data_IF_434830831343
#
_entry.id   IF_434830831343
#
_cell.length_a   1.000
_cell.length_b   1.000
_cell.length_c   1.000
_cell.angle_alpha   90.00
_cell.angle_beta   90.00
_cell.angle_gamma   90.00
#
_symmetry.space_group_name_H-M   'P 1'
#
loop_
_entity.id
_entity.type
_entity.pdbx_description
1 polymer ?
#
# COMPACT_ATOMS: atom_id res chain seq x y z
N UNK A 1 63.82 -21.53 -9.50
CA UNK A 1 64.26 -22.54 -10.68
C UNK A 1 63.11 -22.89 -11.36
N UNK A 2 63.41 -22.57 -12.88
CA UNK A 2 62.84 -22.93 -13.80
C UNK A 2 61.70 -22.52 -14.65
N UNK A 3 61.17 -21.34 -15.22
CA UNK A 3 61.11 -21.37 -16.42
C UNK A 3 60.49 -22.17 -17.68
N UNK A 4 59.21 -21.97 -18.22
CA UNK A 4 59.57 -21.89 -19.84
C UNK A 4 57.94 -21.47 -20.50
N UNK A 5 57.92 -20.26 -20.89
CA UNK A 5 58.37 -20.11 -22.40
C UNK A 5 57.93 -21.05 -23.35
N UNK A 6 57.20 -20.16 -24.38
CA UNK A 6 57.02 -20.55 -26.12
C UNK A 6 55.89 -20.85 -26.51
N UNK A 7 55.00 -20.51 -27.18
CA UNK A 7 55.60 -19.45 -28.40
C UNK A 7 54.26 -19.60 -29.49
N UNK A 8 54.12 -18.23 -29.68
CA UNK A 8 53.10 -17.57 -31.19
C UNK A 8 53.10 -18.83 -32.19
N UNK A 9 52.53 -18.45 -32.80
CA UNK A 9 51.84 -18.69 -34.43
C UNK A 9 50.81 -18.31 -35.01
N UNK A 10 51.18 -16.95 -36.16
CA UNK A 10 50.42 -16.99 -36.81
C UNK A 10 49.63 -17.17 -38.07
N UNK A 11 48.52 -17.51 -38.43
CA UNK A 11 48.16 -17.27 -39.79
C UNK A 11 46.94 -17.74 -40.35
N UNK A 12 46.53 -16.65 -40.91
CA UNK A 12 45.66 -17.01 -41.93
C UNK A 12 43.91 -16.37 -42.23
N UNK A 13 44.03 -15.30 -42.67
CA UNK A 13 42.95 -14.77 -43.65
C UNK A 13 41.74 -15.08 -44.55
N UNK A 14 41.30 -15.35 -44.01
CA UNK A 14 39.92 -15.49 -45.05
C UNK A 14 38.48 -14.98 -44.59
N UNK A 15 38.41 -13.21 -45.47
CA UNK A 15 37.23 -12.57 -45.87
C UNK A 15 35.48 -13.95 -45.99
N UNK A 16 34.99 -13.85 -45.59
CA UNK A 16 33.70 -14.27 -45.82
C UNK A 16 32.65 -12.94 -45.43
N UNK A 17 32.11 -12.39 -46.13
CA UNK A 17 30.89 -11.70 -45.66
C UNK A 17 29.92 -12.51 -45.22
N UNK A 18 29.00 -11.96 -44.28
CA UNK A 18 27.72 -12.67 -43.63
C UNK A 18 27.29 -11.88 -42.81
N UNK A 19 26.48 -11.10 -43.70
CA UNK A 19 25.00 -10.41 -42.91
C UNK A 19 24.68 -11.19 -41.78
N UNK A 20 25.11 -10.32 -41.06
CA UNK A 20 24.49 -10.86 -39.51
C UNK A 20 23.09 -9.83 -39.05
N UNK A 21 22.36 -10.57 -39.52
CA UNK A 21 21.29 -9.60 -38.83
C UNK A 21 21.31 -9.54 -37.18
N UNK A 22 21.31 -8.38 -36.68
CA UNK A 22 21.27 -8.46 -35.02
C UNK A 22 19.89 -8.65 -34.56
N UNK A 23 19.92 -9.78 -34.34
CA UNK A 23 18.63 -10.29 -33.68
C UNK A 23 18.60 -8.92 -32.42
N UNK A 24 17.98 -7.59 -32.50
CA UNK A 24 17.74 -7.35 -30.85
C UNK A 24 16.33 -7.84 -30.62
N UNK A 25 16.48 -9.15 -29.17
CA UNK A 25 16.22 -9.43 -28.63
C UNK A 25 14.93 -8.11 -28.06
N UNK A 26 13.83 -7.93 -28.77
CA UNK A 26 12.96 -7.48 -27.93
C UNK A 26 12.82 -7.90 -26.29
N UNK A 27 13.09 -7.56 -25.63
CA UNK A 27 13.01 -8.09 -23.56
C UNK A 27 11.70 -7.32 -23.94
N UNK A 28 10.67 -7.85 -24.23
CA UNK A 28 8.94 -7.30 -23.54
C UNK A 28 9.15 -7.06 -22.47
N UNK A 29 9.90 -5.96 -21.47
CA UNK A 29 10.11 -5.89 -20.20
C UNK A 29 8.28 -6.07 -19.71
N UNK A 30 8.13 -6.82 -18.97
CA UNK A 30 6.54 -7.10 -18.84
C UNK A 30 6.56 -5.84 -17.59
N UNK A 31 5.40 -5.70 -17.35
CA UNK A 31 5.18 -4.39 -16.54
C UNK A 31 4.67 -5.32 -15.06
N UNK A 32 5.66 -4.62 -13.83
CA UNK A 32 5.28 -5.44 -12.31
C UNK A 32 3.98 -5.47 -11.99
N UNK A 33 3.72 -6.78 -11.32
CA UNK A 33 2.15 -6.97 -11.15
C UNK A 33 2.08 -6.15 -9.95
N UNK A 34 1.01 -6.02 -9.77
CA UNK A 34 0.46 -4.61 -8.88
C UNK A 34 -0.80 -5.70 -7.86
N UNK A 35 -1.10 -5.18 -7.01
CA UNK A 35 -2.37 -5.66 -6.36
C UNK A 35 -2.81 -4.10 -4.69
N UNK A 36 -3.58 -3.75 -5.30
CA UNK A 36 -4.00 -2.37 -4.62
C UNK A 36 -5.35 -2.92 -3.64
N UNK A 37 -5.28 -3.38 -2.33
CA UNK A 37 -6.22 -3.64 -1.79
C UNK A 37 -7.18 -2.36 -1.46
N UNK A 38 -9.01 -2.51 -1.72
CA UNK A 38 -9.48 -1.44 -1.32
C UNK A 38 -10.45 -1.81 -0.55
N UNK A 39 -10.22 -1.39 0.89
CA UNK A 39 -10.91 -1.41 2.11
C UNK A 39 -12.52 -1.47 1.89
N UNK A 40 -13.01 -2.35 2.21
CA UNK A 40 -14.80 -2.12 2.27
C UNK A 40 -15.23 -2.61 3.97
N UNK A 41 -16.08 -1.85 4.22
CA UNK A 41 -16.87 -2.21 5.83
C UNK A 41 -18.43 -2.46 5.43
N UNK A 42 -19.00 -1.64 4.53
CA UNK A 42 -20.71 -2.20 3.85
C UNK A 42 -20.41 -1.89 2.47
N UNK A 43 -21.65 -2.90 1.84
CA UNK A 43 -21.88 -2.05 0.14
C UNK A 43 -21.28 -0.82 -0.42
N UNK A 44 -20.67 -0.52 -1.28
CA UNK A 44 -20.82 0.60 -2.16
C UNK A 44 -20.26 0.11 -3.46
N UNK A 45 -19.95 1.10 -4.39
CA UNK A 45 -19.49 1.24 -5.61
C UNK A 45 -18.29 0.30 -5.52
N UNK A 46 -18.21 -0.79 -6.12
CA UNK A 46 -16.68 -1.22 -6.25
C UNK A 46 -16.22 -0.88 -7.36
N UNK A 47 -14.80 -0.57 -6.31
CA UNK A 47 -13.31 -0.51 -7.35
C UNK A 47 -12.54 -1.81 -7.40
N UNK A 48 -12.79 -2.72 -8.80
CA UNK A 48 -12.35 -3.69 -8.89
C UNK A 48 -11.96 -4.10 -10.53
N UNK A 49 -10.47 -4.34 -10.74
CA UNK A 49 -9.98 -5.03 -11.61
C UNK A 49 -8.44 -5.78 -11.73
N UNK A 50 -8.02 -5.80 -12.48
CA UNK A 50 -7.17 -6.70 -12.38
C UNK A 50 -5.88 -6.08 -11.46
N UNK A 51 -6.00 -4.62 -10.78
CA UNK A 51 -4.77 -4.18 -9.64
C UNK A 51 -5.48 -4.16 -8.88
N UNK A 52 -6.90 -3.55 -8.86
CA UNK A 52 -7.71 -3.02 -7.41
C UNK A 52 -8.36 -4.18 -7.36
N UNK A 53 -8.36 -4.65 -5.59
CA UNK A 53 -8.81 -6.04 -5.08
C UNK A 53 -9.69 -5.17 -4.08
N UNK A 54 -11.20 -5.22 -3.94
CA UNK A 54 -11.86 -5.03 -2.79
C UNK A 54 -12.34 -6.12 -1.49
N UNK A 55 -11.80 -5.56 -0.86
CA UNK A 55 -11.67 -6.80 0.78
C UNK A 55 -12.65 -6.26 1.63
N UNK A 56 -13.30 -6.81 2.42
CA UNK A 56 -14.15 -6.92 3.68
C UNK A 56 -13.47 -6.68 4.97
N UNK A 57 -13.23 -5.49 5.51
CA UNK A 57 -12.62 -5.22 6.50
C UNK A 57 -13.63 -5.30 8.05
N UNK A 58 -12.89 -6.41 8.65
CA UNK A 58 -13.67 -6.98 9.88
C UNK A 58 -14.44 -7.79 9.47
N UNK A 59 -14.69 -8.10 8.27
CA UNK A 59 -15.76 -9.10 8.18
C UNK A 59 -16.26 -10.36 9.42
N UNK A 60 -14.64 -11.09 10.34
CA UNK A 60 -15.75 -11.75 11.61
C UNK A 60 -16.18 -10.94 12.53
N UNK A 61 -16.89 -10.11 12.25
CA UNK A 61 -17.47 -9.38 13.01
C UNK A 61 -18.68 -8.53 12.87
N UNK A 62 -18.63 -8.29 11.42
CA UNK A 62 -19.72 -7.48 10.24
C UNK A 62 -21.21 -8.15 10.41
N UNK A 63 -21.28 -9.37 11.37
CA UNK A 63 -23.20 -9.37 11.84
C UNK A 63 -23.38 -9.19 13.18
N UNK A 64 -22.35 -8.75 13.79
CA UNK A 64 -22.07 -8.04 15.05
C UNK A 64 -22.73 -6.84 15.46
N UNK A 65 -23.38 -6.38 16.40
CA UNK A 65 -23.65 -4.66 16.71
C UNK A 65 -22.95 -4.36 16.73
N UNK A 66 -22.89 -2.89 16.68
CA UNK A 66 -21.67 -2.28 16.07
C UNK A 66 -22.14 -0.49 16.42
N UNK A 67 -21.47 0.77 16.26
CA UNK A 67 -21.76 1.91 16.76
C UNK A 67 -22.86 2.44 15.13
N UNK A 68 -22.66 1.69 14.33
CA UNK A 68 -23.15 2.23 12.99
C UNK A 68 -23.93 1.10 12.43
N UNK A 69 -24.61 0.04 13.40
CA UNK A 69 -25.90 -1.18 13.07
C UNK A 69 -25.14 -2.22 13.32
N UNK A 70 -26.14 -3.25 12.75
CA UNK A 70 -25.69 -4.57 12.48
C UNK A 70 -25.92 -4.85 10.83
N UNK A 71 -25.32 -5.15 10.36
CA UNK A 71 -24.91 -5.86 8.81
C UNK A 71 -26.41 -6.49 8.59
N UNK A 72 -26.85 -6.27 7.57
CA UNK A 72 -27.91 -6.96 7.08
C UNK A 72 -27.55 -8.01 6.45
N UNK A 73 -28.56 -8.98 6.45
CA UNK A 73 -27.96 -10.62 5.76
C UNK A 73 -27.84 -10.35 3.82
N UNK A 74 -28.11 -9.83 3.78
CA UNK A 74 -28.25 -9.41 2.11
C UNK A 74 -27.07 -8.64 2.05
N UNK A 75 -26.57 -7.39 2.81
CA UNK A 75 -25.68 -6.85 2.63
C UNK A 75 -24.21 -7.59 2.89
N UNK A 76 -24.22 -8.77 4.01
CA UNK A 76 -23.10 -9.52 4.42
C UNK A 76 -23.05 -10.40 3.18
N UNK A 77 -24.26 -10.92 2.65
CA UNK A 77 -24.24 -12.20 1.58
C UNK A 77 -23.72 -11.10 0.17
N UNK A 78 -24.04 -10.04 0.26
CA UNK A 78 -23.41 -9.54 -1.23
C UNK A 78 -21.59 -9.00 -1.01
N UNK A 79 -21.04 -8.71 0.23
CA UNK A 79 -19.97 -8.12 0.56
C UNK A 79 -18.85 -9.46 0.45
N UNK A 80 -20.04 -10.95 0.81
CA UNK A 80 -19.23 -12.27 0.62
C UNK A 80 -18.80 -12.58 -0.60
N UNK A 81 -19.94 -11.96 -1.77
CA UNK A 81 -20.15 -12.55 -3.16
C UNK A 81 -19.16 -11.51 -4.20
N UNK A 82 -18.86 -10.24 -3.77
CA UNK A 82 -17.94 -9.36 -4.20
C UNK A 82 -16.50 -8.81 -3.71
N UNK A 83 -16.65 -9.02 -2.32
CA UNK A 83 -15.03 -8.82 -2.02
C UNK A 83 -14.36 -10.12 -1.30
N UNK A 84 -12.73 -9.88 -1.30
CA UNK A 84 -12.00 -11.44 -0.67
C UNK A 84 -12.38 -11.01 0.58
N UNK A 85 -12.32 -11.74 1.82
CA UNK A 85 -12.58 -11.46 3.70
C UNK A 85 -10.92 -11.37 4.41
N UNK A 86 -11.30 -10.22 5.08
CA UNK A 86 -10.01 -10.55 5.96
C UNK A 86 -9.80 -11.23 7.10
N UNK A 87 -10.86 -12.08 6.99
CA UNK A 87 -11.43 -13.44 8.02
C UNK A 87 -11.09 -14.68 7.77
N UNK A 88 -9.97 -14.75 6.29
CA UNK A 88 -9.46 -16.25 6.20
C UNK A 88 -7.99 -16.02 5.95
N UNK A 89 -7.35 -17.62 6.15
CA UNK A 89 -6.12 -17.97 6.69
C UNK A 89 -5.84 -17.24 8.30
N UNK A 90 -4.57 -16.76 7.44
CA UNK A 90 -3.77 -16.18 9.07
C UNK A 90 -4.60 -14.92 9.16
N UNK A 91 -5.32 -14.33 10.01
CA UNK A 91 -6.01 -13.04 10.72
C UNK A 91 -6.05 -12.36 11.81
N UNK A 92 -6.21 -11.25 11.66
CA UNK A 92 -6.70 -10.33 13.14
C UNK A 92 -8.21 -9.71 12.82
N UNK A 93 -9.32 -10.17 12.14
CA UNK A 93 -10.17 -9.63 11.43
C UNK A 93 -10.97 -9.65 12.79
N UNK A 94 -11.35 -10.29 13.70
CA UNK A 94 -11.97 -10.40 15.05
C UNK A 94 -11.49 -9.09 15.86
N UNK A 95 -10.14 -8.26 15.49
CA UNK A 95 -9.65 -7.31 16.46
C UNK A 95 -9.84 -5.84 15.61
N UNK A 96 -10.89 -5.88 14.00
CA UNK A 96 -10.81 -5.03 13.44
C UNK A 96 -11.57 -3.62 14.37
N UNK A 97 -12.11 -3.44 15.59
CA UNK A 97 -12.58 -2.66 16.69
C UNK A 97 -11.59 -1.81 17.01
N UNK A 98 -10.25 -2.50 17.22
CA UNK A 98 -9.09 -2.13 17.68
C UNK A 98 -8.30 -1.61 16.48
N UNK A 99 -7.81 -2.16 15.63
CA UNK A 99 -6.61 -1.86 14.65
C UNK A 99 -7.22 -1.53 13.68
N UNK A 100 -8.70 -1.14 13.02
CA UNK A 100 -9.28 -0.46 11.67
C UNK A 100 -9.09 -1.88 10.45
N UNK A 101 -8.28 -0.72 9.89
CA UNK A 101 -8.01 -1.50 8.33
C UNK A 101 -6.71 -1.95 8.00
N UNK A 102 -5.63 -1.82 9.48
CA UNK A 102 -4.63 -3.01 9.67
C UNK A 102 -5.31 -3.84 9.79
N UNK A 103 -6.34 -5.08 9.73
CA UNK A 103 -6.60 -6.41 10.12
C UNK A 103 -6.61 -6.53 8.29
N UNK A 104 -6.61 -5.66 7.44
CA UNK A 104 -6.93 -6.06 5.98
C UNK A 104 -5.45 -5.83 5.35
N UNK A 105 -4.72 -5.04 6.16
CA UNK A 105 -2.92 -4.99 5.50
C UNK A 105 -2.20 -6.18 6.56
N UNK A 106 -2.75 -6.46 7.22
CA UNK A 106 -2.25 -7.64 7.89
C UNK A 106 -2.42 -8.98 6.94
N UNK A 107 -3.60 -9.19 7.24
CA UNK A 107 -4.27 -10.33 6.48
C UNK A 107 -3.25 -10.23 4.99
N UNK A 108 -3.05 -9.00 4.28
CA UNK A 108 -2.42 -9.16 2.82
C UNK A 108 -1.34 -9.48 3.46
N UNK A 109 -0.37 -9.20 4.20
CA UNK A 109 1.26 -9.81 4.80
C UNK A 109 0.97 -10.98 4.90
N UNK A 110 0.31 -11.91 5.79
CA UNK A 110 0.37 -13.06 5.60
C UNK A 110 -0.27 -14.27 4.98
N UNK A 111 -1.12 -13.69 3.94
CA UNK A 111 -1.37 -14.43 3.07
C UNK A 111 -1.32 -13.89 1.87
N UNK A 112 -0.30 -13.37 1.83
CA UNK A 112 0.61 -12.69 0.24
C UNK A 112 0.29 -13.92 -1.11
N UNK A 113 0.63 -14.46 -0.67
CA UNK A 113 0.40 -16.04 -1.43
C UNK A 113 -1.28 -16.18 -2.40
N UNK A 114 -2.20 -15.76 -1.54
CA UNK A 114 -3.33 -15.32 -2.13
C UNK A 114 -3.84 -14.65 -3.21
N UNK A 115 -2.76 -13.47 -2.66
CA UNK A 115 -2.59 -12.40 -3.87
C UNK A 115 -2.12 -12.76 -4.87
N UNK A 116 -1.63 -13.42 -5.31
CA UNK A 116 -0.99 -14.16 -6.23
C UNK A 116 0.93 -13.68 -6.61
N UNK A 117 1.19 -13.61 -5.33
CA UNK A 117 2.81 -13.21 -4.98
C UNK A 117 2.73 -11.59 -6.26
N UNK A 118 2.29 -10.84 -5.85
CA UNK A 118 2.52 -9.18 -6.53
C UNK A 118 3.92 -8.70 -6.32
N UNK A 119 4.75 -8.53 -7.44
CA UNK A 119 5.72 -7.11 -7.03
C UNK A 119 5.45 -6.26 -6.25
N UNK A 120 4.20 -5.48 -6.42
CA UNK A 120 3.94 -4.19 -5.69
C UNK A 120 2.23 -4.78 -4.95
N UNK A 121 2.45 -4.40 -3.76
CA UNK A 121 1.25 -4.56 -2.85
C UNK A 121 0.79 -2.96 -2.50
N UNK A 122 -0.40 -2.64 -2.15
CA UNK A 122 -0.99 -1.75 -2.48
C UNK A 122 -2.39 -1.60 -1.22
N UNK A 123 -2.85 -0.22 -0.04
CA UNK A 123 -3.75 -0.28 0.23
C UNK A 123 -4.56 1.04 0.20
N UNK A 124 -5.46 0.67 0.16
CA UNK A 124 -6.41 2.38 -0.43
C UNK A 124 -8.11 2.08 0.67
N UNK A 125 -8.64 3.22 0.61
CA UNK A 125 -10.36 2.98 1.17
C UNK A 125 -10.98 3.39 0.20
N UNK A 126 -12.18 2.60 0.29
CA UNK A 126 -13.48 2.92 -0.73
C UNK A 126 -14.03 4.05 -0.53
N UNK A 127 -13.64 5.35 0.69
CA UNK A 127 -13.84 6.63 0.33
C UNK A 127 -12.58 7.63 0.19
N UNK A 128 -11.30 6.97 0.42
CA UNK A 128 -10.39 7.47 0.35
C UNK A 128 -9.46 6.70 -0.67
N UNK A 129 -9.43 7.41 -1.89
CA UNK A 129 -8.71 6.38 -3.02
C UNK A 129 -7.54 7.77 -3.42
N UNK A 130 -6.27 7.37 -4.26
CA UNK A 130 -5.45 7.71 -4.89
C UNK A 130 -6.15 8.30 -5.92
N UNK A 131 -5.16 9.96 -6.37
CA UNK A 131 -5.74 10.53 -7.58
C UNK A 131 -4.24 10.40 -8.21
N UNK A 132 -4.80 9.78 -8.93
CA UNK A 132 -3.36 9.44 -10.31
C UNK A 132 -3.64 10.71 -11.55
N UNK A 133 -4.42 11.69 -11.41
CA UNK A 133 -4.88 12.99 -12.14
C UNK A 133 -3.45 13.52 -12.25
N UNK A 134 -3.01 14.44 -13.37
CA UNK A 134 -2.20 14.90 -13.41
C UNK A 134 -2.13 16.16 -12.66
N UNK A 135 -0.72 16.36 -12.17
CA UNK A 135 -0.61 17.93 -11.20
C UNK A 135 -1.46 17.32 -9.90
N UNK A 136 -2.36 16.83 -9.64
CA UNK A 136 -2.40 16.07 -8.39
C UNK A 136 -1.63 15.91 -7.03
N UNK A 137 -0.69 16.94 -6.26
CA UNK A 137 -0.12 15.81 -5.48
C UNK A 137 -1.12 14.54 -4.76
N UNK A 138 -0.20 13.27 -4.84
CA UNK A 138 -1.08 12.00 -4.41
C UNK A 138 -2.22 12.53 -3.23
N UNK A 139 -2.73 13.43 -3.31
CA UNK A 139 -3.68 13.82 -2.15
C UNK A 139 -4.73 12.91 -2.51
N UNK A 140 -5.12 12.33 -0.45
CA UNK A 140 -6.46 11.29 -0.58
C UNK A 140 -7.31 12.45 -1.04
N UNK A 141 -8.00 11.77 -1.82
CA UNK A 141 -9.16 12.67 -1.89
C UNK A 141 -10.24 12.65 -0.73
N UNK A 142 -10.87 13.58 -0.98
CA UNK A 142 -11.75 13.63 0.28
C UNK A 142 -12.69 12.58 1.03
N UNK A 143 -12.94 12.68 2.19
CA UNK A 143 -13.88 11.76 2.78
C UNK A 143 -15.00 12.00 2.01
N UNK A 144 -15.44 10.83 1.23
CA UNK A 144 -17.15 11.03 0.40
C UNK A 144 -18.06 10.13 1.27
N UNK A 145 -19.19 10.65 1.20
CA UNK A 145 -20.17 9.41 1.91
C UNK A 145 -20.75 8.35 0.75
N UNK A 146 -20.33 8.73 -0.46
CA UNK A 146 -20.08 7.88 -1.72
C UNK A 146 -19.53 8.15 -3.28
N UNK A 147 -19.08 7.21 -3.29
CA UNK A 147 -17.71 7.25 -4.86
C UNK A 147 -19.04 7.69 -5.58
N UNK A 148 -18.50 9.05 -6.21
CA UNK A 148 -19.68 9.70 -7.05
C UNK A 148 -18.69 9.38 -8.91
N UNK A 149 -19.34 9.27 -9.61
CA UNK A 149 -19.16 9.15 -11.08
C UNK A 149 -18.05 9.78 -11.22
N UNK A 150 -17.06 11.08 -10.52
CA UNK A 150 -16.42 11.81 -10.92
C UNK A 150 -15.19 11.02 -10.47
N UNK A 151 -15.53 10.47 -9.03
CA UNK A 151 -14.30 9.77 -8.88
C UNK A 151 -13.75 8.29 -9.48
N UNK A 152 -14.93 7.80 -9.78
CA UNK A 152 -14.70 6.57 -10.44
C UNK A 152 -14.00 7.07 -11.96
N UNK A 153 -13.98 8.18 -12.40
CA UNK A 153 -13.39 8.92 -13.37
C UNK A 153 -11.39 9.01 -13.59
N UNK A 154 -11.50 8.69 -12.07
CA UNK A 154 -10.30 8.70 -11.65
C UNK A 154 -9.66 7.14 -11.91
N UNK A 155 -10.39 6.29 -12.27
CA UNK A 155 -9.51 4.86 -12.36
C UNK A 155 -10.27 4.64 -13.46
N UNK A 156 -9.94 5.80 -14.57
CA UNK A 156 -10.44 5.56 -16.28
C UNK A 156 -9.35 4.23 -17.05
N UNK A 157 -9.36 3.97 -17.88
CA UNK A 157 -8.12 3.49 -18.61
C UNK A 157 -6.86 3.84 -18.15
N UNK A 158 -6.12 5.09 -18.08
CA UNK A 158 -5.12 5.55 -17.98
C UNK A 158 -4.60 5.82 -16.75
N UNK A 159 -5.02 5.53 -15.85
CA UNK A 159 -4.58 5.67 -14.21
C UNK A 159 -3.51 4.24 -14.26
N UNK A 160 -3.52 3.35 -15.04
CA UNK A 160 -2.57 2.36 -14.74
C UNK A 160 -0.95 2.77 -15.33
N UNK A 161 -1.60 3.51 -16.65
CA UNK A 161 -0.40 3.97 -17.22
C UNK A 161 0.21 4.66 -16.06
N UNK A 162 -0.01 5.56 -15.54
CA UNK A 162 0.24 6.61 -14.59
C UNK A 162 0.88 5.83 -13.50
N UNK A 163 0.36 4.96 -12.78
CA UNK A 163 0.99 4.23 -11.62
C UNK A 163 1.50 3.57 -11.85
N UNK A 164 2.25 2.74 -13.36
CA UNK A 164 3.99 2.13 -13.79
C UNK A 164 4.72 3.17 -13.63
N UNK A 165 4.17 4.16 -14.30
CA UNK A 165 5.67 5.70 -14.33
C UNK A 165 5.64 5.77 -13.00
N UNK A 166 5.10 5.82 -11.71
CA UNK A 166 5.14 6.02 -10.37
C UNK A 166 5.92 5.53 -9.88
N UNK A 167 5.76 3.70 -9.90
CA UNK A 167 6.37 2.63 -9.56
C UNK A 167 8.22 3.04 -10.12
N UNK A 168 8.18 2.80 -11.50
CA UNK A 168 9.41 3.22 -11.84
C UNK A 168 10.42 4.15 -11.14
N UNK A 169 9.88 5.11 -10.74
CA UNK A 169 10.70 5.86 -10.45
C UNK A 169 10.58 6.39 -8.76
N UNK A 170 10.07 4.97 -7.86
CA UNK A 170 9.68 5.39 -6.40
C UNK A 170 9.41 4.13 -6.03
N UNK A 171 10.10 3.73 -4.04
CA UNK A 171 9.89 2.22 -4.25
C UNK A 171 9.13 2.07 -3.46
N UNK A 172 8.03 2.91 -2.81
CA UNK A 172 6.60 3.21 -2.19
C UNK A 172 6.24 4.52 -2.64
N UNK A 173 4.76 4.54 -2.72
CA UNK A 173 3.82 5.89 -3.24
C UNK A 173 3.07 5.61 -2.08
N UNK A 174 3.28 6.97 -1.16
CA UNK A 174 2.17 7.60 -0.33
C UNK A 174 1.51 8.59 -0.55
N UNK A 175 0.16 8.79 0.18
CA UNK A 175 -0.40 10.13 0.25
C UNK A 175 0.43 11.30 0.53
N UNK A 176 0.42 12.68 0.32
CA UNK A 176 0.81 13.82 0.24
C UNK A 176 0.59 13.74 1.72
N UNK A 177 1.69 14.44 2.79
CA UNK A 177 1.79 13.84 4.19
C UNK A 177 0.78 15.58 4.74
N UNK A 178 -0.58 14.99 5.83
CA UNK A 178 -0.50 16.20 6.29
C UNK A 178 0.58 17.23 6.70
N UNK A 179 0.68 18.34 6.96
CA UNK A 179 1.41 19.58 7.54
C UNK A 179 0.97 20.09 8.71
N UNK A 180 1.46 19.32 9.74
CA UNK A 180 1.57 20.24 11.30
C UNK A 180 1.94 21.63 11.52
N UNK A 181 1.14 22.13 11.36
CA UNK A 181 1.74 23.64 11.55
C UNK A 181 2.27 24.32 13.07
N UNK A 182 3.71 24.71 12.83
CA UNK A 182 3.71 25.11 13.85
C UNK A 182 4.26 24.41 15.10
N UNK A 183 4.26 22.82 14.98
CA UNK A 183 4.92 21.83 15.89
C UNK A 183 5.03 20.54 15.14
N UNK A 184 5.44 19.74 15.99
CA UNK A 184 5.72 17.98 15.38
C UNK A 184 4.64 17.43 15.54
N UNK A 185 5.24 16.33 15.21
CA UNK A 185 4.24 14.77 15.39
C UNK A 185 3.77 14.54 16.65
N UNK A 186 4.99 14.07 17.55
CA UNK A 186 4.83 14.16 18.80
C UNK A 186 4.23 15.38 20.01
N UNK A 187 4.68 16.49 20.25
CA UNK A 187 3.76 17.63 20.49
C UNK A 187 2.74 17.80 20.29
N UNK A 188 1.92 17.26 18.68
CA UNK A 188 0.66 17.35 18.49
C UNK A 188 -0.06 16.19 19.06
N UNK A 189 0.42 14.93 19.21
CA UNK A 189 -0.70 13.82 19.97
C UNK A 189 -0.20 14.02 21.49
N UNK A 190 0.47 14.72 22.17
CA UNK A 190 0.78 15.24 23.69
C UNK A 190 -0.09 16.32 23.75
N UNK A 191 -0.73 16.97 22.45
CA UNK A 191 -1.49 18.04 23.10
C UNK A 191 -2.50 18.19 23.96
N UNK A 192 -3.11 19.26 24.76
CA UNK A 192 -4.86 18.75 25.37
C UNK A 192 -5.86 18.73 24.11
N UNK A 193 -5.62 19.13 23.51
CA UNK A 193 -6.93 19.40 21.75
C UNK A 193 -6.64 17.59 21.58
N UNK A 194 -5.14 17.29 21.22
CA UNK A 194 -5.34 15.83 20.79
C UNK A 194 -5.96 14.78 21.89
N UNK A 195 -5.04 14.92 22.95
CA UNK A 195 -5.78 14.20 23.63
C UNK A 195 -7.17 14.16 24.41
N UNK A 196 -8.36 15.31 24.64
CA UNK A 196 -9.57 15.26 24.46
C UNK A 196 -10.06 14.80 23.09
N UNK A 197 -9.97 15.02 21.82
CA UNK A 197 -10.09 14.46 20.99
C UNK A 197 -10.04 12.60 20.33
N UNK A 198 -9.04 12.40 20.69
CA UNK A 198 -8.44 10.82 20.73
C UNK A 198 -9.32 9.98 22.16
N UNK A 199 -9.50 10.55 22.96
CA UNK A 199 -9.70 10.05 24.63
C UNK A 199 -8.58 9.39 24.86
N UNK A 200 -7.28 9.91 24.42
CA UNK A 200 -6.21 8.83 24.89
C UNK A 200 -5.39 9.77 25.77
N UNK A 201 -3.95 8.64 26.69
CA UNK A 201 -3.21 9.66 27.76
C UNK A 201 -2.19 10.21 27.53
N UNK A 202 -1.31 11.33 27.80
CA UNK A 202 -0.68 11.65 27.20
C UNK A 202 0.85 10.60 27.60
N UNK A 203 0.40 9.55 28.19
CA UNK A 203 1.67 8.43 28.26
C UNK A 203 1.60 7.64 27.14
N UNK A 204 0.46 7.28 26.04
CA UNK A 204 0.48 6.91 24.87
C UNK A 204 1.45 6.65 23.84
N UNK A 205 2.06 8.06 23.75
CA UNK A 205 3.06 8.45 23.15
C UNK A 205 4.51 7.94 23.92
N UNK A 206 4.70 7.87 25.20
CA UNK A 206 6.08 7.82 25.55
C UNK A 206 5.65 5.76 25.34
N UNK A 207 4.53 5.34 25.87
CA UNK A 207 4.79 3.96 25.63
C UNK A 207 4.57 3.61 24.59
N UNK A 208 4.38 4.18 23.27
CA UNK A 208 4.86 3.45 22.29
C UNK A 208 6.22 3.52 21.54
N UNK A 209 6.84 4.61 22.15
CA UNK A 209 8.00 4.97 22.01
C UNK A 209 9.37 3.85 23.01
N UNK A 210 8.46 3.04 23.69
CA UNK A 210 8.90 2.39 24.71
C UNK A 210 9.34 1.06 23.99
N UNK A 211 8.19 0.69 23.61
CA UNK A 211 7.70 -0.28 22.99
C UNK A 211 8.75 -0.60 21.72
N UNK A 212 8.80 0.51 20.72
CA UNK A 212 9.45 0.73 19.47
C UNK A 212 11.12 0.39 20.14
N UNK A 213 11.17 0.98 21.21
CA UNK A 213 12.84 0.96 21.46
C UNK A 213 13.48 -0.75 22.38
N UNK A 214 12.47 -1.54 22.83
CA UNK A 214 12.64 -2.30 23.24
C UNK A 214 12.63 -3.88 22.41
N UNK A 215 11.15 -3.64 21.60
CA UNK A 215 11.16 -4.88 20.55
C UNK A 215 11.91 -4.59 19.32
N UNK A 216 11.82 -3.33 19.19
CA UNK A 216 12.32 -2.93 17.63
C UNK A 216 13.52 -2.08 17.65
N UNK A 217 14.44 -1.80 18.26
CA UNK A 217 15.69 -1.89 18.81
C UNK A 217 16.18 -0.87 17.01
N UNK A 218 16.30 -1.34 16.31
CA UNK A 218 16.78 -0.76 14.63
C UNK A 218 15.78 0.15 14.12
N UNK A 219 14.81 0.16 14.63
CA UNK A 219 13.73 1.64 14.08
C UNK A 219 13.74 2.54 15.03
N UNK A 220 14.23 2.44 16.45
CA UNK A 220 14.56 3.74 17.43
C UNK A 220 14.54 4.87 16.96
N UNK A 221 15.90 4.83 16.50
CA UNK A 221 16.48 6.37 16.07
C UNK A 221 15.60 6.98 14.73
N UNK A 222 15.04 5.92 14.17
CA UNK A 222 14.28 6.18 12.51
C UNK A 222 12.95 7.01 13.17
N UNK A 223 12.33 5.81 14.50
CA UNK A 223 10.89 6.58 14.63
C UNK A 223 10.90 7.84 15.75
N UNK A 224 12.03 8.22 16.43
CA UNK A 224 12.28 9.75 17.22
C UNK A 224 12.40 10.56 16.16
N UNK A 225 13.22 10.59 14.68
CA UNK A 225 13.73 11.61 13.70
C UNK A 225 12.12 11.71 13.12
N UNK A 226 11.69 10.88 13.22
CA UNK A 226 10.07 10.51 12.45
C UNK A 226 9.44 11.23 13.60
N UNK A 227 9.40 11.13 14.51
CA UNK A 227 8.47 11.89 15.29
C UNK A 227 8.10 13.47 15.57
N UNK A 228 9.40 13.85 15.72
CA UNK A 228 9.91 15.32 15.04
C UNK A 228 10.14 15.54 14.12
N UNK A 229 9.18 15.46 13.22
CA UNK A 229 9.11 15.86 12.34
C UNK A 229 7.59 16.61 12.23
N UNK A 230 7.36 17.71 11.21
CA UNK A 230 5.57 17.87 11.12
C UNK A 230 5.07 17.31 9.75
N UNK A 231 5.55 16.82 8.72
CA UNK A 231 4.77 15.75 7.99
C UNK A 231 4.18 14.29 8.38
N UNK A 232 3.07 14.29 8.28
CA UNK A 232 2.51 13.37 9.21
C UNK A 232 1.69 12.33 8.32
N UNK A 233 1.88 11.14 7.48
CA UNK A 233 1.29 10.62 6.58
C UNK A 233 0.11 9.49 7.25
N UNK A 234 -0.71 10.29 7.19
CA UNK A 234 -2.05 9.69 7.27
C UNK A 234 -3.32 8.45 6.43
N UNK A 235 -3.82 7.61 6.87
CA UNK A 235 -4.95 7.02 6.34
C UNK A 235 -4.68 5.97 6.10
N UNK A 236 -3.51 5.30 6.28
CA UNK A 236 -2.73 3.53 6.22
C UNK A 236 -2.76 3.34 4.66
N UNK A 237 -2.81 4.80 4.00
CA UNK A 237 -2.75 4.19 2.82
C UNK A 237 -1.10 4.29 1.76
N UNK A 238 -0.79 3.37 0.86
CA UNK A 238 0.39 3.18 0.61
C UNK A 238 0.45 2.38 -0.69
N UNK A 239 1.23 2.36 -1.92
CA UNK A 239 1.46 1.25 -2.82
C UNK A 239 2.74 0.90 -2.73
#
# INVERSE_FOLDING_TARGET
>A
MNNNQNKTNLEGINNTNNNGGTNSSNLVTQNPSIKILVGYHKPAVLLKDEILTPIHLGRALATQASKDGEMSKEDFEWMCDNTIGDDTGDNISHLNRYFCELTGIYWAWKNYDKLGNPDYVGFMHYRRIFDFNEGSSLEPLQEYDTLTSVYLGNFDTNYKAKLYSLIECSDIIAPSPYIIANNNIENNYKSDKAVKFWKTDDLFFDILKEIIKNDFPEYANLADNYFLQNRLYCFNMFI
#
